data_IF_173727211007
#
_entry.id   IF_173727211007
#
_cell.length_a   1.000
_cell.length_b   1.000
_cell.length_c   1.000
_cell.angle_alpha   90.00
_cell.angle_beta   90.00
_cell.angle_gamma   90.00
#
_symmetry.space_group_name_H-M   'P 1'
#
loop_
_entity.id
_entity.type
_entity.pdbx_description
1 polymer ?
#
# COMPACT_ATOMS: atom_id res chain seq x y z
N UNK A 1 27.42 27.43 0.25
CA UNK A 1 26.63 26.73 0.55
C UNK A 1 25.03 26.39 0.85
N UNK A 2 24.22 26.71 0.03
CA UNK A 2 22.95 26.87 0.23
C UNK A 2 22.36 24.98 0.99
N UNK A 3 21.32 25.70 2.06
CA UNK A 3 20.87 24.83 2.91
C UNK A 3 20.40 23.88 2.03
N UNK A 4 20.22 22.23 2.40
CA UNK A 4 19.11 21.49 1.42
C UNK A 4 18.01 21.85 1.60
N UNK A 5 17.18 22.17 0.43
CA UNK A 5 15.68 23.50 0.61
C UNK A 5 15.16 22.81 1.25
N UNK A 6 14.73 23.68 2.12
CA UNK A 6 13.36 23.73 3.29
C UNK A 6 12.60 23.93 2.89
N UNK A 7 12.02 23.47 2.02
CA UNK A 7 10.89 23.21 1.05
C UNK A 7 10.15 21.49 1.21
N UNK A 8 8.85 21.99 1.62
CA UNK A 8 8.22 20.48 1.79
C UNK A 8 7.91 19.43 0.38
N UNK A 9 8.55 18.35 0.65
CA UNK A 9 8.17 17.69 -0.95
C UNK A 9 6.59 17.85 -0.84
N UNK A 10 5.84 18.11 -1.97
CA UNK A 10 4.36 18.06 -1.63
C UNK A 10 3.88 17.26 -2.65
N UNK A 11 3.48 15.71 -1.91
CA UNK A 11 3.00 14.70 -2.94
C UNK A 11 1.24 14.77 -2.90
N UNK A 12 0.90 14.78 -4.18
CA UNK A 12 -0.45 14.71 -4.22
C UNK A 12 -1.53 13.17 -4.34
N UNK A 13 -2.31 12.88 -3.43
CA UNK A 13 -3.02 11.49 -3.72
C UNK A 13 -4.23 11.53 -3.43
N UNK A 14 -4.83 10.51 -4.28
CA UNK A 14 -6.65 10.34 -4.25
C UNK A 14 -6.86 10.19 -3.06
N UNK A 15 -8.19 10.96 -2.36
CA UNK A 15 -8.45 10.70 -1.38
C UNK A 15 -9.51 9.59 -1.16
N UNK A 16 -9.80 8.65 -0.10
CA UNK A 16 -10.71 8.16 -0.19
C UNK A 16 -11.57 7.65 1.39
N UNK A 17 -12.78 7.58 1.24
CA UNK A 17 -13.57 7.73 2.41
C UNK A 17 -14.43 6.74 2.88
N UNK A 18 -14.41 6.17 4.38
CA UNK A 18 -15.61 5.40 4.53
C UNK A 18 -16.81 6.33 5.00
N UNK A 19 -18.18 4.69 5.12
CA UNK A 19 -19.47 5.95 5.65
C UNK A 19 -19.52 6.65 6.82
N UNK A 20 -18.54 6.71 7.53
CA UNK A 20 -18.20 7.53 8.95
C UNK A 20 -17.91 8.96 8.39
N UNK A 21 -16.91 8.85 6.77
CA UNK A 21 -16.29 9.93 6.76
C UNK A 21 -14.95 10.38 6.80
N UNK A 22 -14.43 9.01 7.03
CA UNK A 22 -13.13 8.78 7.89
C UNK A 22 -12.02 8.32 6.59
N UNK A 23 -11.55 9.20 6.37
CA UNK A 23 -10.19 9.02 5.57
C UNK A 23 -9.55 7.35 5.70
N UNK A 24 -9.59 6.33 4.74
CA UNK A 24 -9.47 4.99 4.54
C UNK A 24 -8.23 4.82 2.98
N UNK A 25 -7.08 5.21 3.07
CA UNK A 25 -6.65 4.70 2.00
C UNK A 25 -6.05 3.33 1.64
N UNK A 26 -6.68 3.35 0.50
CA UNK A 26 -6.75 1.69 -0.09
C UNK A 26 -5.34 1.34 -1.08
N UNK A 27 -4.59 2.32 -1.07
CA UNK A 27 -3.53 2.85 -2.52
C UNK A 27 -2.49 2.29 -1.20
N UNK A 28 -1.74 0.95 -1.42
CA UNK A 28 -0.45 1.04 -0.88
C UNK A 28 0.55 1.45 -1.05
N UNK A 29 0.76 2.40 -2.01
CA UNK A 29 1.69 3.18 -2.94
C UNK A 29 1.86 4.32 -1.62
N UNK A 30 0.26 5.14 -1.49
CA UNK A 30 0.21 5.92 -0.63
C UNK A 30 0.52 5.77 0.60
N UNK A 31 0.41 4.47 1.28
CA UNK A 31 0.56 4.22 3.00
C UNK A 31 2.30 3.96 2.82
N UNK A 32 3.02 3.48 1.53
CA UNK A 32 4.54 3.55 1.96
C UNK A 32 5.39 4.77 2.29
N UNK A 33 4.74 5.77 1.27
CA UNK A 33 5.35 7.08 0.88
C UNK A 33 5.19 8.17 2.60
N UNK A 34 3.87 7.31 2.82
CA UNK A 34 3.29 8.18 4.56
C UNK A 34 5.03 7.50 5.36
N UNK A 35 4.95 6.21 5.38
CA UNK A 35 5.65 5.49 5.92
C UNK A 35 7.26 5.98 6.19
N UNK A 36 7.53 6.23 4.53
CA UNK A 36 8.57 6.31 4.43
C UNK A 36 9.02 7.97 5.04
N UNK A 37 7.81 8.79 4.54
CA UNK A 37 8.27 9.87 5.01
C UNK A 37 8.55 9.89 6.82
N UNK A 38 7.59 9.76 7.48
CA UNK A 38 7.40 9.56 8.99
C UNK A 38 8.92 9.05 9.40
N UNK A 39 9.34 7.99 9.12
CA UNK A 39 10.36 6.96 9.77
C UNK A 39 11.27 7.77 8.89
N UNK A 40 11.72 8.56 7.92
CA UNK A 40 12.99 8.86 7.62
C UNK A 40 12.74 10.49 7.67
N UNK A 41 12.11 11.07 8.90
CA UNK A 41 11.72 12.51 9.11
C UNK A 41 12.22 13.38 7.67
N UNK A 42 11.78 12.78 6.39
CA UNK A 42 11.52 13.67 5.71
C UNK A 42 10.01 14.84 5.78
N UNK A 43 10.16 16.18 5.51
CA UNK A 43 9.28 17.15 5.24
C UNK A 43 8.66 17.17 4.49
N UNK A 44 7.43 16.16 4.12
CA UNK A 44 6.30 15.87 3.20
C UNK A 44 5.10 16.20 3.65
N UNK A 45 4.53 16.86 2.65
CA UNK A 45 3.06 17.56 2.95
C UNK A 45 2.37 16.53 1.68
N UNK A 46 1.06 16.15 1.95
CA UNK A 46 0.38 14.98 1.60
C UNK A 46 -0.72 15.80 0.99
N UNK A 47 -0.99 16.19 -0.13
CA UNK A 47 -2.21 16.76 -1.00
C UNK A 47 -3.59 16.13 -1.55
N UNK A 48 -3.99 16.29 0.31
CA UNK A 48 -5.56 15.62 -0.51
C UNK A 48 -5.82 16.23 -2.38
N UNK A 49 -6.24 15.15 -3.28
CA UNK A 49 -7.31 15.32 -4.19
C UNK A 49 -8.35 14.37 -4.35
N UNK A 50 -8.99 15.22 -5.13
CA UNK A 50 -10.46 14.28 -5.38
C UNK A 50 -10.67 14.28 -6.75
N UNK A 51 -9.30 14.33 -7.42
CA UNK A 51 -9.04 13.99 -9.10
C UNK A 51 -7.69 12.81 -9.13
N UNK A 52 -8.89 11.99 -9.60
CA UNK A 52 -7.93 10.79 -9.72
C UNK A 52 -6.65 10.70 -10.92
N UNK A 53 -6.86 11.10 -12.10
CA UNK A 53 -6.16 11.88 -12.59
C UNK A 53 -6.37 13.30 -13.34
N UNK A 54 -5.44 14.19 -12.25
CA UNK A 54 -5.66 15.41 -12.23
C UNK A 54 -4.45 16.24 -13.57
N UNK A 55 -5.52 16.96 -14.08
CA UNK A 55 -4.69 17.81 -15.22
C UNK A 55 -3.30 18.22 -14.79
N UNK A 56 -3.40 18.35 -13.98
CA UNK A 56 -2.48 19.68 -13.40
C UNK A 56 -0.82 18.58 -13.07
N UNK A 57 -1.22 16.76 -13.24
CA UNK A 57 -0.37 15.93 -13.56
C UNK A 57 -0.02 15.30 -14.53
N UNK A 58 -0.27 15.91 -15.75
CA UNK A 58 -0.69 15.59 -17.27
C UNK A 58 -1.12 14.39 -17.36
N UNK A 59 -2.37 14.14 -16.36
CA UNK A 59 -3.09 12.54 -16.50
C UNK A 59 -2.35 11.50 -15.84
N UNK A 60 -0.94 11.55 -15.39
CA UNK A 60 -0.41 10.85 -13.91
C UNK A 60 -1.50 10.12 -13.20
N UNK A 61 -1.48 8.96 -12.59
CA UNK A 61 -2.51 8.07 -11.94
C UNK A 61 -1.76 8.22 -10.59
N UNK A 62 -2.34 8.96 -9.69
CA UNK A 62 -2.04 8.97 -8.17
C UNK A 62 -1.54 7.85 -7.27
N UNK A 63 -0.65 7.81 -6.55
CA UNK A 63 -0.05 9.44 -6.31
C UNK A 63 0.80 10.45 -6.81
N UNK A 64 1.14 11.22 -7.03
CA UNK A 64 2.39 12.04 -7.76
C UNK A 64 2.20 12.88 -7.63
N UNK A 65 3.75 14.21 -7.81
CA UNK A 65 3.98 14.90 -7.71
C UNK A 65 5.25 16.11 -8.42
N UNK A 66 5.21 17.46 -8.63
CA UNK A 66 6.29 17.68 -9.36
C UNK A 66 7.85 17.59 -8.57
N UNK A 67 8.73 16.98 -8.85
CA UNK A 67 10.06 17.89 -8.08
C UNK A 67 10.72 18.99 -8.69
N UNK A 68 11.64 19.57 -7.91
CA UNK A 68 12.63 20.31 -8.23
C UNK A 68 13.34 19.68 -9.32
N UNK A 69 13.16 20.76 -10.80
CA UNK A 69 14.36 20.68 -11.70
C UNK A 69 13.67 19.59 -12.84
N UNK A 70 12.51 18.91 -12.66
CA UNK A 70 11.86 18.02 -13.35
C UNK A 70 10.96 18.56 -14.34
N UNK A 71 10.59 18.37 -15.50
CA UNK A 71 9.52 18.93 -16.54
C UNK A 71 8.41 18.13 -16.09
N UNK A 72 8.33 17.16 -15.99
CA UNK A 72 7.18 15.96 -15.84
C UNK A 72 6.86 15.50 -14.55
N UNK A 73 5.93 15.49 -14.25
CA UNK A 73 5.09 14.31 -12.80
C UNK A 73 5.38 13.30 -12.77
N UNK A 74 6.06 13.24 -11.33
CA UNK A 74 6.48 11.57 -11.62
C UNK A 74 5.56 10.87 -10.34
N UNK A 75 5.13 9.51 -10.84
CA UNK A 75 4.95 8.62 -10.22
C UNK A 75 5.34 7.98 -8.80
N UNK A 76 4.62 6.99 -8.00
CA UNK A 76 5.21 6.94 -6.59
C UNK A 76 6.71 5.91 -6.69
N UNK A 77 7.08 5.47 -7.63
CA UNK A 77 8.08 5.12 -7.68
C UNK A 77 9.27 5.82 -7.53
N UNK A 78 8.87 7.01 -9.08
CA UNK A 78 10.06 8.45 -8.80
C UNK A 78 9.84 9.05 -7.26
N UNK A 79 8.72 9.02 -6.81
CA UNK A 79 8.72 9.72 -5.30
C UNK A 79 9.68 9.44 -4.18
N UNK A 80 9.68 7.79 -4.24
CA UNK A 80 10.14 6.93 -3.15
C UNK A 80 11.64 7.46 -3.67
N UNK A 81 11.59 7.40 -4.79
CA UNK A 81 13.50 7.40 -5.27
C UNK A 81 13.74 8.68 -4.75
N UNK A 82 13.04 9.76 -4.93
CA UNK A 82 13.73 11.47 -4.41
C UNK A 82 13.58 11.24 -2.99
N UNK A 83 12.35 10.95 -2.48
CA UNK A 83 12.32 10.17 -0.90
C UNK A 83 14.15 10.17 -0.67
N UNK A 84 14.42 8.74 -0.88
CA UNK A 84 15.65 7.94 -0.96
C UNK A 84 16.75 8.81 -0.64
N UNK A 85 16.84 10.12 -2.18
CA UNK A 85 17.74 10.46 -2.59
C UNK A 85 17.80 11.76 -1.40
N UNK A 86 16.90 12.52 -0.78
CA UNK A 86 16.60 13.46 0.17
C UNK A 86 16.85 12.79 1.32
N UNK A 87 16.76 12.06 1.70
CA UNK A 87 17.44 11.20 3.21
C UNK A 87 18.70 10.95 2.86
N UNK A 88 19.41 10.19 2.12
CA UNK A 88 20.48 10.43 2.00
C UNK A 88 21.47 11.24 2.20
N UNK A 89 20.68 12.29 1.48
CA UNK A 89 21.35 13.71 1.71
C UNK A 89 21.64 14.11 3.03
N UNK A 90 20.31 14.19 3.87
CA UNK A 90 20.15 14.38 5.81
C UNK A 90 21.16 13.35 6.23
N UNK A 91 21.30 12.22 5.77
CA UNK A 91 22.20 11.29 6.47
C UNK A 91 23.88 12.11 6.72
N UNK A 92 24.39 12.82 5.50
CA UNK A 92 25.55 13.05 5.55
C UNK A 92 25.60 14.56 6.01
N UNK A 93 24.38 15.17 6.39
CA UNK A 93 24.59 16.56 7.74
C UNK A 93 25.06 15.91 8.85
N UNK A 94 26.00 16.65 9.59
CA UNK A 94 26.42 16.27 11.16
C UNK A 94 25.40 16.89 11.94
N UNK A 95 24.14 17.54 11.87
CA UNK A 95 23.14 17.54 12.58
C UNK A 95 22.22 16.63 12.90
N UNK A 96 22.45 15.79 11.68
CA UNK A 96 21.82 14.31 11.45
C UNK A 96 22.14 13.37 12.26
N UNK A 97 23.76 13.17 12.63
CA UNK A 97 24.37 12.22 13.37
C UNK A 97 23.65 12.40 14.54
N UNK A 98 23.28 13.62 15.78
CA UNK A 98 22.85 12.92 16.80
C UNK A 98 21.76 12.61 17.36
N UNK A 99 20.98 12.37 16.34
CA UNK A 99 19.44 11.83 16.21
C UNK A 99 19.96 10.41 16.39
N UNK A 100 19.05 9.60 17.49
CA UNK A 100 18.61 7.67 17.75
C UNK A 100 17.59 7.88 16.54
N UNK A 101 17.64 6.48 15.75
CA UNK A 101 17.02 5.80 15.29
C UNK A 101 16.50 5.83 13.69
N UNK A 102 17.13 5.49 12.54
CA UNK A 102 16.25 6.01 11.34
C UNK A 102 16.96 5.04 10.64
N UNK A 103 15.90 4.63 9.74
CA UNK A 103 16.09 3.38 8.58
C UNK A 103 17.75 3.31 8.13
N UNK A 104 18.00 2.09 8.63
CA UNK A 104 19.03 1.47 7.76
C UNK A 104 18.81 0.97 6.36
N UNK A 105 19.39 1.99 5.79
CA UNK A 105 19.15 1.12 4.43
C UNK A 105 20.02 0.41 4.08
N UNK A 106 20.90 -0.27 4.40
CA UNK A 106 22.04 -1.25 4.19
C UNK A 106 21.55 -2.35 3.63
N UNK A 107 20.21 -2.76 3.84
CA UNK A 107 19.27 -3.65 3.71
C UNK A 107 18.65 -3.89 1.97
N UNK A 108 19.13 -3.06 1.49
CA UNK A 108 18.93 -2.73 0.12
C UNK A 108 19.43 -3.42 -1.20
N UNK A 109 20.32 -4.58 -0.60
CA UNK A 109 21.13 -5.46 -0.90
C UNK A 109 19.98 -6.79 -1.16
N UNK A 110 19.23 -7.06 -2.51
CA UNK A 110 18.23 -8.01 -2.33
C UNK A 110 18.51 -9.48 -2.05
N UNK A 111 17.12 -9.20 -1.10
CA UNK A 111 16.53 -10.21 -0.03
C UNK A 111 16.21 -12.05 -1.42
N UNK A 112 17.32 -12.48 -1.61
CA UNK A 112 17.07 -13.41 -2.25
C UNK A 112 18.59 -14.94 -2.12
N UNK A 113 17.47 -15.66 -1.92
CA UNK A 113 17.33 -16.94 -1.85
C UNK A 113 18.72 -17.84 -1.16
N UNK A 114 18.97 -17.51 0.50
CA UNK A 114 19.41 -18.58 0.99
C UNK A 114 18.84 -18.61 2.74
N UNK A 115 17.78 -17.65 2.92
CA UNK A 115 17.31 -17.90 4.53
C UNK A 115 15.88 -17.65 4.84
N UNK A 116 15.19 -17.93 3.66
CA UNK A 116 13.91 -17.88 3.94
C UNK A 116 13.32 -16.71 4.05
N UNK A 117 13.37 -15.38 3.57
CA UNK A 117 12.65 -14.06 3.36
C UNK A 117 12.06 -14.28 2.17
N UNK A 118 10.80 -13.36 2.00
CA UNK A 118 9.53 -13.17 0.74
C UNK A 118 10.53 -11.94 0.35
N UNK A 119 10.51 -11.97 -1.13
CA UNK A 119 11.13 -10.69 -1.97
C UNK A 119 9.99 -9.94 -2.13
N UNK A 120 10.28 -8.86 -1.83
CA UNK A 120 9.68 -7.07 -1.94
C UNK A 120 8.67 -7.25 -2.47
N UNK A 121 9.18 -7.49 -4.13
CA UNK A 121 8.31 -7.63 -5.54
C UNK A 121 6.85 -8.51 -5.31
N UNK A 122 7.35 -9.93 -4.48
CA UNK A 122 6.29 -10.80 -4.36
C UNK A 122 4.96 -10.03 -3.46
N UNK A 123 5.99 -9.55 -2.25
CA UNK A 123 4.59 -8.75 -1.42
C UNK A 123 4.07 -7.72 -2.06
N UNK A 124 4.66 -6.85 -2.71
CA UNK A 124 4.02 -5.52 -3.48
C UNK A 124 3.05 -6.32 -4.69
N UNK A 125 3.42 -7.32 -5.59
CA UNK A 125 2.78 -7.45 -6.66
C UNK A 125 1.36 -8.71 -6.12
N UNK A 126 1.47 -9.13 -5.14
CA UNK A 126 0.40 -10.52 -4.54
C UNK A 126 -0.62 -9.40 -3.67
N UNK A 127 -0.24 -8.67 -2.78
CA UNK A 127 -0.88 -7.57 -2.22
C UNK A 127 -1.96 -6.58 -2.90
N UNK A 128 -0.78 -6.00 -4.22
CA UNK A 128 -1.98 -4.96 -4.94
C UNK A 128 -2.80 -5.84 -5.61
N UNK A 129 -2.27 -6.68 -6.48
CA UNK A 129 -3.24 -8.01 -6.94
C UNK A 129 -4.89 -8.30 -6.29
N UNK A 130 -4.49 -8.45 -5.12
CA UNK A 130 -5.83 -8.76 -4.26
C UNK A 130 -6.51 -7.48 -3.84
N UNK A 131 -5.60 -6.18 -3.63
CA UNK A 131 -6.99 -5.12 -3.53
C UNK A 131 -7.33 -4.52 -4.41
N UNK A 132 -6.53 -5.39 -5.89
CA UNK A 132 -7.21 -4.36 -7.40
C UNK A 132 -8.59 -5.67 -7.44
N UNK A 133 -8.11 -6.51 -7.36
CA UNK A 133 -9.31 -7.67 -7.87
C UNK A 133 -10.51 -7.23 -6.53
N UNK A 134 -10.48 -7.18 -5.39
CA UNK A 134 -11.79 -7.40 -4.60
C UNK A 134 -12.13 -5.88 -4.24
N UNK A 135 -11.57 -4.58 -5.13
CA UNK A 135 -12.39 -3.00 -4.74
C UNK A 135 -12.99 -3.30 -6.33
N UNK A 136 -12.19 -3.70 -7.14
CA UNK A 136 -13.07 -3.67 -8.69
C UNK A 136 -13.36 -4.50 -9.59
N UNK A 137 -13.09 -5.83 -9.14
CA UNK A 137 -13.56 -7.07 -9.86
C UNK A 137 -14.48 -7.33 -9.19
N UNK A 138 -14.37 -7.82 -7.70
CA UNK A 138 -15.41 -8.64 -7.19
C UNK A 138 -16.53 -7.59 -6.71
N UNK A 139 -18.08 -8.06 -7.33
CA UNK A 139 -18.87 -7.21 -7.37
C UNK A 139 -20.11 -6.48 -6.28
N UNK A 140 -19.51 -7.55 -5.30
CA UNK A 140 -20.18 -6.78 -3.50
C UNK A 140 -19.30 -6.11 -2.97
N UNK A 141 -17.75 -6.32 -3.26
CA UNK A 141 -16.87 -5.06 -2.87
C UNK A 141 -17.47 -4.28 -3.60
N UNK A 142 -17.52 -4.02 -4.76
CA UNK A 142 -17.42 -3.39 -6.12
C UNK A 142 -18.46 -2.08 -5.55
N UNK A 143 -19.72 -2.71 -4.97
CA UNK A 143 -21.19 -2.07 -5.00
C UNK A 143 -21.21 -1.49 -3.70
N UNK A 144 -20.80 -2.51 -2.76
CA UNK A 144 -20.97 -1.64 -1.02
C UNK A 144 -19.84 -1.00 -0.68
N UNK A 145 -18.80 -1.28 -1.08
CA UNK A 145 -17.67 -0.61 -0.52
C UNK A 145 -17.02 0.24 -1.50
N UNK A 146 -16.42 0.18 -2.43
CA UNK A 146 -15.82 0.81 -3.52
C UNK A 146 -16.34 1.82 -4.19
N UNK A 147 -17.59 1.61 -4.69
CA UNK A 147 -18.46 2.68 -5.11
C UNK A 147 -18.71 3.70 -4.01
N UNK A 148 -19.21 3.40 -2.99
CA UNK A 148 -19.55 4.49 -1.81
C UNK A 148 -18.16 5.48 -1.80
N UNK A 149 -16.99 4.67 -1.79
CA UNK A 149 -15.74 4.94 -0.50
C UNK A 149 -15.14 6.31 -1.95
N UNK A 150 -15.15 5.81 -3.23
CA UNK A 150 -14.59 6.96 -3.85
C UNK A 150 -15.56 8.05 -4.88
N UNK A 151 -17.64 7.44 -4.50
CA UNK A 151 -18.25 8.46 -5.00
C UNK A 151 -18.14 9.91 -3.90
N UNK A 152 -17.67 9.62 -2.73
CA UNK A 152 -17.12 10.24 -1.52
C UNK A 152 -15.93 11.52 -2.00
N UNK A 153 -15.78 10.35 -2.69
CA UNK A 153 -14.15 11.57 -3.03
C UNK A 153 -13.92 11.88 -3.96
N UNK A 154 -14.37 11.87 -4.81
CA UNK A 154 -14.43 12.36 -6.57
C UNK A 154 -15.39 12.91 -6.78
N UNK A 155 -15.63 14.25 -7.12
CA UNK A 155 -16.73 14.84 -7.36
C UNK A 155 -18.23 14.75 -8.45
N UNK A 156 -19.30 14.31 -8.38
CA UNK A 156 -20.26 14.70 -9.26
C UNK A 156 -19.69 15.15 -10.88
N UNK A 157 -20.00 15.37 -12.05
CA UNK A 157 -20.21 14.05 -12.73
C UNK A 157 -19.07 12.58 -12.98
N UNK A 158 -17.66 13.82 -12.74
CA UNK A 158 -16.50 13.18 -12.67
C UNK A 158 -16.72 11.48 -12.12
N UNK A 159 -16.83 10.97 -11.12
CA UNK A 159 -17.08 9.95 -10.79
C UNK A 159 -17.32 9.03 -10.84
N UNK A 160 -18.55 8.79 -12.27
CA UNK A 160 -19.50 8.15 -12.68
C UNK A 160 -18.75 7.57 -13.61
N UNK A 161 -17.89 8.62 -14.53
CA UNK A 161 -17.26 8.39 -15.75
C UNK A 161 -15.87 7.66 -15.04
N UNK A 162 -15.14 7.72 -13.94
CA UNK A 162 -13.92 7.52 -13.49
C UNK A 162 -14.23 5.99 -13.43
N UNK A 163 -15.08 5.57 -12.69
CA UNK A 163 -15.37 4.51 -11.81
C UNK A 163 -15.69 3.26 -13.18
N UNK A 164 -16.41 3.59 -13.96
CA UNK A 164 -17.07 3.18 -15.04
C UNK A 164 -15.96 2.65 -16.17
N UNK A 165 -15.05 3.37 -16.41
CA UNK A 165 -13.48 3.41 -17.08
C UNK A 165 -12.83 2.54 -16.69
N UNK A 166 -12.77 2.89 -15.40
CA UNK A 166 -11.57 1.97 -15.02
C UNK A 166 -11.62 0.78 -13.97
N UNK A 167 -12.89 0.63 -13.50
CA UNK A 167 -13.52 -0.82 -13.65
C UNK A 167 -13.30 -1.60 -14.81
N UNK A 168 -13.66 -1.14 -16.41
CA UNK A 168 -13.91 -1.58 -17.15
C UNK A 168 -12.08 -1.70 -17.47
N UNK A 169 -10.95 -0.90 -17.56
CA UNK A 169 -10.24 -1.29 -17.19
C UNK A 169 -9.15 -2.69 -16.60
N UNK A 170 -9.51 -3.05 -15.46
CA UNK A 170 -9.31 -3.41 -14.69
C UNK A 170 -9.53 -5.03 -14.82
N UNK A 171 -10.86 -5.00 -15.16
CA UNK A 171 -11.65 -6.04 -15.61
C UNK A 171 -11.38 -6.63 -17.06
N UNK A 172 -11.08 -6.00 -17.79
CA UNK A 172 -10.16 -6.06 -19.28
C UNK A 172 -9.04 -7.14 -18.68
N UNK A 173 -7.60 -6.30 -17.98
CA UNK A 173 -6.48 -6.73 -17.28
C UNK A 173 -6.45 -7.89 -16.99
N UNK A 174 -7.99 -8.62 -16.43
CA UNK A 174 -8.09 -9.25 -15.59
C UNK A 174 -8.27 -10.77 -16.68
N UNK A 175 -9.34 -10.02 -17.60
CA UNK A 175 -10.12 -11.27 -18.63
C UNK A 175 -8.24 -11.48 -19.50
N UNK A 176 -7.56 -10.87 -19.59
CA UNK A 176 -6.56 -11.07 -20.57
C UNK A 176 -5.36 -12.24 -19.85
N UNK A 177 -5.19 -12.06 -18.99
CA UNK A 177 -4.63 -12.80 -17.64
C UNK A 177 -4.81 -14.41 -17.74
N UNK A 178 -6.19 -14.55 -18.14
CA UNK A 178 -6.20 -15.96 -18.16
C UNK A 178 -6.51 -16.22 -20.02
N UNK A 179 -5.85 -17.17 -20.58
CA UNK A 179 -5.79 -17.16 -21.83
C UNK A 179 -7.36 -18.02 -21.89
N UNK A 180 -8.19 -18.65 -21.00
CA UNK A 180 -8.77 -19.52 -20.94
C UNK A 180 -10.50 -18.68 -20.99
N UNK A 181 -11.60 -18.49 -21.56
CA UNK A 181 -12.79 -17.89 -21.73
C UNK A 181 -13.64 -17.94 -20.22
N UNK A 182 -13.93 -16.97 -19.26
CA UNK A 182 -14.47 -16.26 -18.65
C UNK A 182 -15.07 -16.85 -17.38
N UNK A 183 -13.82 -17.35 -16.08
CA UNK A 183 -14.03 -17.58 -14.86
C UNK A 183 -13.54 -16.80 -14.17
N UNK A 184 -14.35 -15.50 -13.90
CA UNK A 184 -13.26 -14.70 -13.11
C UNK A 184 -13.61 -15.02 -11.46
N UNK A 185 -13.95 -16.11 -11.45
CA UNK A 185 -13.50 -16.73 -10.01
C UNK A 185 -12.61 -17.52 -9.94
N UNK A 186 -11.95 -18.27 -11.05
CA UNK A 186 -10.78 -18.73 -11.01
C UNK A 186 -9.31 -17.56 -10.85
N UNK A 187 -9.79 -16.85 -11.18
CA UNK A 187 -8.95 -15.61 -10.83
C UNK A 187 -8.40 -15.44 -9.74
N UNK A 188 -9.91 -15.01 -9.28
CA UNK A 188 -9.90 -14.53 -7.62
C UNK A 188 -9.54 -15.56 -6.91
N UNK A 189 -9.81 -17.22 -7.20
CA UNK A 189 -8.70 -18.70 -6.07
C UNK A 189 -7.98 -18.57 -6.51
N UNK A 190 -6.87 -17.91 -7.55
CA UNK A 190 -5.07 -17.60 -7.32
C UNK A 190 -5.24 -17.08 -6.73
N UNK A 191 -5.40 -15.41 -6.97
CA UNK A 191 -5.04 -14.40 -6.02
C UNK A 191 -5.05 -15.07 -3.95
N UNK A 192 -6.18 -15.54 -3.98
CA UNK A 192 -6.06 -15.94 -2.64
C UNK A 192 -5.26 -17.03 -2.10
N UNK A 193 -5.06 -17.57 -2.82
CA UNK A 193 -4.34 -18.93 -2.99
C UNK A 193 -2.87 -18.40 -2.51
N UNK A 194 -2.48 -17.25 -3.92
CA UNK A 194 -1.45 -16.49 -3.59
C UNK A 194 -0.96 -15.69 -2.24
N UNK A 195 -2.03 -14.92 -1.77
CA UNK A 195 -2.07 -14.40 -0.97
C UNK A 195 -2.17 -15.02 0.90
N UNK A 196 -2.36 -16.41 0.97
CA UNK A 196 -2.36 -17.31 1.73
C UNK A 196 -1.15 -17.80 2.37
N UNK A 197 0.31 -18.23 0.49
CA UNK A 197 1.11 -18.46 0.70
C UNK A 197 1.88 -17.48 0.89
N UNK A 198 1.56 -16.41 0.68
CA UNK A 198 2.26 -15.08 1.25
C UNK A 198 2.01 -14.81 2.67
N UNK A 199 0.89 -14.92 3.71
CA UNK A 199 1.16 -14.48 4.51
C UNK A 199 1.09 -15.97 5.59
N UNK A 200 1.57 -17.07 5.13
CA UNK A 200 2.37 -18.18 5.66
C UNK A 200 3.63 -17.71 5.62
N UNK A 201 4.26 -17.52 4.73
CA UNK A 201 5.56 -17.28 4.71
C UNK A 201 6.07 -16.21 5.07
N UNK A 202 5.08 -15.09 5.91
CA UNK A 202 5.18 -13.75 6.57
C UNK A 202 4.68 -14.12 7.91
N UNK A 203 4.06 -15.16 8.24
CA UNK A 203 4.07 -15.47 9.57
C UNK A 203 5.39 -15.55 10.82
N UNK A 204 6.09 -16.76 9.65
CA UNK A 204 7.11 -16.77 10.75
C UNK A 204 8.22 -15.41 10.48
N UNK A 205 8.07 -14.76 10.21
CA UNK A 205 9.07 -13.69 10.20
C UNK A 205 8.32 -11.97 11.34
N UNK A 206 6.90 -12.10 10.88
CA UNK A 206 6.33 -10.95 11.99
C UNK A 206 5.99 -11.49 13.69
N UNK A 207 6.30 -13.43 13.71
CA UNK A 207 6.40 -13.58 15.22
C UNK A 207 7.23 -12.82 15.45
N UNK A 208 8.44 -12.63 15.26
CA UNK A 208 10.04 -12.23 15.34
C UNK A 208 10.34 -10.96 15.78
N UNK A 209 10.14 -10.22 14.47
CA UNK A 209 10.28 -8.89 14.57
C UNK A 209 9.25 -7.26 14.48
N UNK A 210 8.46 -7.74 14.09
CA UNK A 210 6.88 -6.93 13.56
C UNK A 210 6.38 -5.50 15.09
N UNK A 211 6.65 -5.44 15.84
CA UNK A 211 5.57 -4.92 17.31
C UNK A 211 5.66 -3.05 16.85
N UNK A 212 6.87 -2.34 15.73
CA UNK A 212 6.72 -1.43 15.88
C UNK A 212 5.26 -0.21 14.71
N UNK A 213 4.75 -0.88 14.33
CA UNK A 213 3.67 -0.36 13.31
C UNK A 213 2.34 -0.80 14.14
N UNK A 214 1.86 -1.22 15.00
CA UNK A 214 0.26 -2.37 15.18
C UNK A 214 0.05 -1.20 16.11
N UNK A 215 0.42 -0.13 17.06
CA UNK A 215 -0.73 1.00 17.78
C UNK A 215 -0.52 2.13 16.97
N UNK A 216 -1.74 2.64 17.09
CA UNK A 216 -2.39 3.89 16.43
C UNK A 216 -1.69 5.31 17.15
N UNK A 217 -1.06 4.87 18.74
CA UNK A 217 -0.66 5.99 19.56
C UNK A 217 0.69 5.24 20.34
N UNK A 218 1.54 5.81 19.62
CA UNK A 218 3.06 5.64 20.11
C UNK A 218 3.29 7.04 20.78
N UNK A 219 3.24 6.82 21.97
CA UNK A 219 4.16 7.56 23.20
C UNK A 219 5.28 7.39 22.75
N UNK A 220 6.20 8.32 22.54
CA UNK A 220 7.81 7.82 22.24
C UNK A 220 8.75 7.08 22.91
N UNK A 221 8.44 6.10 23.16
CA UNK A 221 9.28 5.25 24.53
C UNK A 221 9.66 3.62 24.75
N UNK A 222 8.81 2.86 23.49
CA UNK A 222 9.32 1.20 23.83
C UNK A 222 10.40 1.60 22.15
N UNK A 223 11.30 0.70 22.79
CA UNK A 223 12.64 0.59 22.06
C UNK A 223 12.11 -0.11 21.20
N UNK A 224 12.02 -0.14 20.19
CA UNK A 224 12.19 -1.20 18.76
C UNK A 224 13.78 -2.00 19.55
N UNK A 225 13.95 -2.99 19.24
CA UNK A 225 15.34 -3.97 19.16
C UNK A 225 15.86 -3.73 18.15
N UNK A 226 15.40 -2.90 16.60
CA UNK A 226 16.33 -2.75 15.80
C UNK A 226 15.27 -1.79 14.80
N UNK A 227 16.17 -0.50 14.24
CA UNK A 227 15.24 0.22 13.56
C UNK A 227 14.87 -0.31 12.53
N UNK A 228 13.13 0.06 12.10
CA UNK A 228 12.27 -0.13 11.00
C UNK A 228 13.52 -0.18 9.50
N UNK A 229 13.51 -1.27 8.71
CA UNK A 229 14.00 -1.15 7.42
C UNK A 229 12.99 -1.26 6.45
N UNK A 230 13.28 -0.93 5.17
CA UNK A 230 12.48 -0.66 3.85
C UNK A 230 11.78 -1.64 3.92
N UNK A 231 12.06 -2.95 4.47
CA UNK A 231 11.02 -4.11 4.15
C UNK A 231 9.87 -4.02 5.17
N UNK A 232 10.26 -3.49 6.48
CA UNK A 232 9.23 -3.38 7.17
C UNK A 232 8.12 -2.50 6.71
N UNK A 233 8.62 -0.99 6.21
CA UNK A 233 7.61 -0.51 5.86
C UNK A 233 7.20 -1.08 4.48
N UNK A 234 7.30 -1.45 3.20
CA UNK A 234 6.20 -2.09 2.75
C UNK A 234 5.39 -2.90 3.19
N UNK A 235 6.27 -3.98 4.17
CA UNK A 235 5.28 -5.14 4.58
C UNK A 235 3.70 -3.98 5.62
N UNK A 236 4.33 -3.23 5.94
CA UNK A 236 3.84 -2.66 7.02
C UNK A 236 2.39 -2.01 5.95
N UNK A 237 2.74 -1.15 5.32
CA UNK A 237 2.03 -0.33 4.38
C UNK A 237 1.15 -0.88 3.22
N UNK A 238 1.43 -2.14 2.31
CA UNK A 238 0.64 -3.19 1.85
C UNK A 238 -0.06 -3.81 2.46
N UNK A 239 0.36 -4.07 3.78
CA UNK A 239 -0.72 -4.86 4.75
C UNK A 239 -1.72 -3.98 5.11
N UNK A 240 -1.63 -2.97 5.40
CA UNK A 240 -2.58 -1.84 6.22
C UNK A 240 -3.49 -1.26 5.38
N UNK A 241 -2.87 -1.11 3.45
CA UNK A 241 -4.23 -1.11 2.81
C UNK A 241 -4.91 -2.03 2.74
N UNK A 242 -4.46 -3.42 2.55
CA UNK A 242 -5.80 -4.41 2.66
C UNK A 242 -6.57 -4.64 3.86
N UNK A 243 -5.68 -3.93 5.06
CA UNK A 243 -6.49 -4.30 5.98
C UNK A 243 -7.83 -2.78 6.24
N UNK A 244 -7.77 -2.19 5.17
CA UNK A 244 -8.49 -0.91 5.11
C UNK A 244 -9.73 -1.63 3.81
N UNK A 245 -9.99 -2.39 3.66
CA UNK A 245 -10.79 -3.10 3.18
C UNK A 245 -12.05 -4.51 3.97
N UNK A 246 -13.45 -3.93 4.18
CA UNK A 246 -13.46 -4.20 4.94
C UNK A 246 -13.91 -6.21 4.68
N UNK A 247 -13.30 -6.81 5.59
CA UNK A 247 -12.89 -8.32 5.84
C UNK A 247 -14.14 -9.08 5.19
N UNK A 248 -15.34 -8.84 5.48
CA UNK A 248 -16.32 -9.30 5.00
C UNK A 248 -15.81 -9.97 3.23
N UNK A 249 -15.31 -8.86 2.66
CA UNK A 249 -15.28 -8.62 1.16
C UNK A 249 -13.93 -10.10 0.81
N UNK A 250 -13.00 -10.06 1.70
CA UNK A 250 -11.84 -10.72 1.90
C UNK A 250 -12.29 -12.32 2.54
N UNK A 251 -13.15 -12.24 3.52
CA UNK A 251 -13.40 -14.11 3.86
C UNK A 251 -14.46 -14.68 2.35
N UNK A 252 -15.40 -13.99 2.32
CA UNK A 252 -16.16 -14.47 0.92
C UNK A 252 -15.42 -15.07 -0.55
N UNK A 253 -14.12 -14.85 -0.59
CA UNK A 253 -13.54 -15.90 -1.39
C UNK A 253 -12.33 -16.94 -1.00
N UNK A 254 -12.62 -17.12 0.33
CA UNK A 254 -12.30 -18.08 1.03
C UNK A 254 -13.05 -19.48 1.24
N UNK A 255 -14.59 -19.08 1.34
CA UNK A 255 -15.62 -20.12 1.27
C UNK A 255 -16.08 -20.71 -0.24
N UNK A 256 -14.95 -21.93 -0.23
CA UNK A 256 -15.47 -22.61 -0.78
C UNK A 256 -16.80 -23.48 -0.38
N UNK A 257 -17.61 -23.96 -1.43
CA UNK A 257 -18.93 -24.63 -1.51
C UNK A 257 -18.84 -25.73 -0.86
N UNK A 258 -18.16 -26.10 -0.19
CA UNK A 258 -17.94 -27.94 0.29
C UNK A 258 -16.81 -28.33 1.05
N UNK A 259 -15.83 -27.42 1.34
CA UNK A 259 -14.93 -27.69 2.38
C UNK A 259 -15.62 -27.80 3.59
N UNK A 260 -15.14 -28.83 4.58
CA UNK A 260 -15.53 -28.98 6.02
C UNK A 260 -14.70 -28.05 7.16
N UNK A 261 -15.72 -27.95 7.94
CA UNK A 261 -15.27 -26.69 9.11
C UNK A 261 -13.38 -27.08 10.04
N UNK A 262 -12.61 -28.18 9.54
CA UNK A 262 -11.95 -28.48 10.02
C UNK A 262 -10.13 -27.58 9.57
N UNK A 263 -10.51 -27.47 8.51
CA UNK A 263 -9.33 -26.94 7.93
C UNK A 263 -9.55 -25.73 7.34
N UNK A 264 -9.99 -24.40 7.90
CA UNK A 264 -10.11 -23.04 7.28
C UNK A 264 -8.80 -22.40 7.84
N UNK A 265 -8.03 -22.06 6.92
CA UNK A 265 -6.60 -21.19 7.22
C UNK A 265 -7.52 -19.59 7.22
N UNK A 266 -7.82 -19.51 8.26
CA UNK A 266 -7.90 -17.85 8.39
C UNK A 266 -7.14 -17.06 8.57
N UNK A 267 -7.52 -16.25 6.75
CA UNK A 267 -6.42 -14.86 6.66
C UNK A 267 -6.59 -14.18 7.79
N UNK A 268 -7.89 -14.23 8.74
CA UNK A 268 -8.20 -13.33 9.71
C UNK A 268 -7.58 -13.77 11.40
N UNK A 269 -6.95 -14.90 11.11
CA UNK A 269 -6.00 -14.84 12.19
C UNK A 269 -4.54 -14.85 12.05
N UNK A 270 -4.36 -14.86 10.65
CA UNK A 270 -3.04 -14.22 10.11
C UNK A 270 -2.75 -12.90 10.49
N UNK A 271 -4.09 -12.19 10.02
CA UNK A 271 -4.43 -10.38 10.06
C UNK A 271 -4.35 -10.11 11.02
N UNK A 272 -4.89 -11.01 12.38
CA UNK A 272 -5.71 -10.52 13.56
C UNK A 272 -3.88 -10.08 15.04
N UNK A 273 -3.19 -10.58 14.13
CA UNK A 273 -2.69 -10.05 15.19
C UNK A 273 -1.92 -8.68 15.27
N UNK A 274 -2.78 -7.58 14.46
CA UNK A 274 -2.58 -6.27 13.69
C UNK A 274 -3.64 -5.27 14.86
N UNK A 275 -4.58 -6.34 15.19
CA UNK A 275 -5.83 -5.33 15.96
C UNK A 275 -5.48 -5.44 17.56
N UNK A 276 -4.87 -4.55 18.18
CA UNK A 276 -4.51 -4.07 19.65
C UNK A 276 -3.17 -3.03 19.25
#
# INVERSE_FOLDING_TARGET
MTSPSSEPLCIHYLRTFDESGREVNIDPRVVLLRVYARVSRLNVVFVGSSQPNPIALAGLAMPGAFLDDMADPVGSEGLLQAMRARFGKMKEDRAYHESPELLDEKENGILESENGMVPITWIKETIEDAIEFCTWVYPSCYKEFTTPTMRRSIPFPVNYIYLRSHRAEIAHKWKQSTNEEGDSSANGRRIVKRLESLLKALQSYVEIEFPLFAREDFPSGESCARPPSYFDAVLYAYLRALHNIPEKYLSSWTKSSEESEQDKPNIMLLLGGHKK
#
